data_IF_078224712433
#
_entry.id   IF_078224712433
#
_cell.length_a   1.000
_cell.length_b   1.000
_cell.length_c   1.000
_cell.angle_alpha   90.00
_cell.angle_beta   90.00
_cell.angle_gamma   90.00
#
_symmetry.space_group_name_H-M   'P 1'
#
loop_
_entity.id
_entity.type
_entity.pdbx_description
1 polymer ?
#
# COMPACT_ATOMS: atom_id res chain seq x y z
N UNK A 1 7.68 -12.55 8.42
CA UNK A 1 7.68 -11.66 8.37
C UNK A 1 8.34 -10.69 7.03
N UNK A 2 7.50 -10.14 5.85
CA UNK A 2 7.92 -9.28 5.29
C UNK A 2 8.33 -8.13 5.41
N UNK A 3 9.03 -7.99 4.96
CA UNK A 3 9.76 -6.55 4.82
C UNK A 3 9.44 -5.74 3.04
N UNK A 4 8.83 -4.52 3.75
CA UNK A 4 7.90 -4.13 2.51
C UNK A 4 8.20 -2.33 2.39
N UNK A 5 10.07 -2.30 2.22
CA UNK A 5 9.45 -0.55 2.00
C UNK A 5 9.22 -0.13 1.03
N UNK A 6 8.81 1.32 0.32
CA UNK A 6 8.85 2.24 -0.74
C UNK A 6 9.57 2.01 -2.09
N UNK A 7 9.26 0.77 -3.01
CA UNK A 7 9.97 0.86 -4.00
C UNK A 7 10.29 2.22 -4.57
N UNK A 8 11.11 2.24 -5.36
CA UNK A 8 11.50 3.32 -6.61
C UNK A 8 10.25 4.02 -7.38
N UNK A 9 10.46 5.00 -7.29
CA UNK A 9 9.20 5.97 -7.85
C UNK A 9 10.22 6.92 -9.59
N UNK A 10 9.01 7.23 -10.45
CA UNK A 10 10.10 8.22 -11.06
C UNK A 10 9.55 9.65 -10.84
N UNK A 11 10.91 9.96 -11.31
CA UNK A 11 11.29 11.32 -10.99
C UNK A 11 10.30 12.98 -10.70
N UNK A 12 9.18 12.36 -11.95
CA UNK A 12 8.18 13.26 -11.73
C UNK A 12 7.00 12.93 -11.05
N UNK A 13 6.96 12.18 -10.25
CA UNK A 13 5.86 11.79 -8.66
C UNK A 13 7.07 12.08 -7.66
N UNK A 14 8.00 11.63 -7.31
CA UNK A 14 8.73 11.75 -6.12
C UNK A 14 10.53 12.22 -6.18
N UNK A 15 10.61 13.47 -6.73
CA UNK A 15 11.91 14.08 -7.15
C UNK A 15 12.93 14.49 -6.47
N UNK A 16 12.97 14.80 -5.22
CA UNK A 16 13.35 14.95 -3.56
C UNK A 16 13.51 13.26 -3.17
N UNK A 17 13.28 12.26 -3.38
CA UNK A 17 13.84 11.01 -3.14
C UNK A 17 13.30 10.87 -1.67
N UNK A 18 12.08 11.38 -0.87
CA UNK A 18 11.70 11.58 0.12
C UNK A 18 10.62 10.25 0.50
N UNK A 19 10.49 9.22 0.04
CA UNK A 19 9.15 8.30 0.23
C UNK A 19 10.24 7.10 0.30
N UNK A 20 10.69 7.04 -1.07
CA UNK A 20 11.53 5.70 -2.06
C UNK A 20 12.92 5.06 -1.36
N UNK A 21 12.77 3.46 -1.89
CA UNK A 21 14.06 3.24 -2.15
C UNK A 21 14.62 3.98 -3.57
N UNK A 22 15.72 4.92 -3.30
CA UNK A 22 16.11 5.07 -5.15
C UNK A 22 16.64 3.67 -5.77
N UNK A 23 16.43 3.87 -6.83
CA UNK A 23 17.10 3.11 -7.93
C UNK A 23 18.32 2.61 -7.51
N UNK A 24 19.23 3.64 -7.02
CA UNK A 24 20.52 3.61 -7.31
C UNK A 24 21.35 2.63 -5.87
N UNK A 25 20.09 2.94 -4.90
CA UNK A 25 20.45 1.94 -3.69
C UNK A 25 19.68 0.51 -3.55
N UNK A 26 19.07 -0.19 -4.68
CA UNK A 26 18.24 -0.70 -4.57
C UNK A 26 19.34 -2.07 -4.38
N UNK A 27 20.92 -2.24 -5.05
CA UNK A 27 21.83 -3.38 -4.14
C UNK A 27 21.84 -3.32 -3.28
N UNK A 28 22.46 -2.17 -2.17
CA UNK A 28 22.88 -1.89 -0.61
C UNK A 28 21.64 -2.44 -0.15
N UNK A 29 20.28 -1.73 -0.50
CA UNK A 29 18.74 -2.13 0.20
C UNK A 29 18.88 -3.91 0.18
N UNK A 30 19.05 -4.30 -0.52
CA UNK A 30 19.16 -5.83 -0.78
C UNK A 30 20.29 -6.68 -0.06
N UNK A 31 21.66 -5.87 -0.11
CA UNK A 31 22.45 -6.27 0.63
C UNK A 31 21.96 -6.20 2.35
N UNK A 32 21.67 -5.46 2.76
CA UNK A 32 21.12 -4.96 4.16
C UNK A 32 20.18 -6.18 4.67
N UNK A 33 19.20 -6.19 3.55
CA UNK A 33 17.95 -7.06 3.94
C UNK A 33 18.80 -8.45 4.24
N UNK A 34 19.74 -9.14 3.61
CA UNK A 34 20.64 -10.50 3.69
C UNK A 34 20.88 -10.42 4.64
N UNK A 35 21.44 -9.22 5.25
CA UNK A 35 22.17 -9.50 6.37
C UNK A 35 21.52 -9.52 7.93
N UNK A 36 20.11 -8.86 7.75
CA UNK A 36 19.28 -8.90 8.46
C UNK A 36 18.54 -10.39 8.56
N UNK A 37 18.47 -10.61 7.57
CA UNK A 37 18.11 -12.54 7.57
C UNK A 37 18.93 -13.06 8.19
N UNK A 38 20.30 -13.37 7.65
CA UNK A 38 21.09 -13.84 8.49
C UNK A 38 21.09 -13.98 9.81
N UNK A 39 20.96 -12.91 10.13
CA UNK A 39 21.09 -11.71 11.69
C UNK A 39 20.10 -12.76 12.49
N UNK A 40 18.80 -12.82 11.94
CA UNK A 40 17.71 -13.62 12.43
C UNK A 40 17.77 -14.87 12.57
N UNK A 41 18.25 -15.56 11.80
CA UNK A 41 18.26 -16.95 11.59
C UNK A 41 19.22 -17.58 12.46
N UNK A 42 20.04 -16.87 12.93
CA UNK A 42 21.08 -17.15 13.94
C UNK A 42 20.43 -16.99 15.90
N UNK A 43 19.41 -15.85 15.62
CA UNK A 43 18.34 -15.36 16.85
C UNK A 43 17.30 -15.41 17.12
N UNK A 44 16.58 -15.44 16.04
CA UNK A 44 15.19 -16.10 15.80
C UNK A 44 14.75 -17.12 14.80
N UNK A 45 15.95 -18.26 14.53
CA UNK A 45 15.37 -19.22 13.95
C UNK A 45 13.78 -19.44 13.30
N UNK A 46 12.73 -19.27 14.28
CA UNK A 46 11.55 -19.79 13.68
C UNK A 46 11.07 -18.78 12.71
N UNK A 47 11.63 -17.44 13.02
CA UNK A 47 11.19 -16.29 12.29
C UNK A 47 11.28 -15.94 10.68
N UNK A 48 10.74 -16.15 9.70
CA UNK A 48 11.22 -16.38 8.35
C UNK A 48 10.98 -14.70 8.06
N UNK A 49 11.90 -14.53 7.37
CA UNK A 49 12.20 -12.97 6.98
C UNK A 49 11.95 -13.24 5.24
N UNK A 50 10.92 -12.32 4.48
CA UNK A 50 10.79 -12.46 3.04
C UNK A 50 10.95 -10.57 2.59
N UNK A 51 11.90 -10.79 1.10
CA UNK A 51 12.23 -9.65 1.08
C UNK A 51 10.80 -9.32 -0.24
N UNK A 52 10.76 -8.02 0.12
CA UNK A 52 9.33 -7.66 -0.63
C UNK A 52 9.31 -5.72 -0.95
N UNK A 53 8.33 -5.47 -0.91
CA UNK A 53 8.10 -3.75 -1.77
C UNK A 53 6.80 -3.39 -1.14
N UNK A 54 6.58 -2.12 -1.18
CA UNK A 54 5.06 -1.61 -1.02
C UNK A 54 5.63 -0.68 -2.46
N UNK A 55 4.96 -1.04 -3.51
CA UNK A 55 4.75 -0.48 -4.58
C UNK A 55 3.50 -0.04 -5.37
N UNK A 56 3.64 1.40 -5.24
CA UNK A 56 2.66 2.35 -5.56
C UNK A 56 2.23 2.33 -7.00
N UNK A 57 0.93 2.12 -7.04
CA UNK A 57 -0.21 1.86 -8.56
C UNK A 57 -0.20 3.45 -9.08
N UNK A 58 0.34 3.65 -10.33
CA UNK A 58 0.05 4.98 -11.10
C UNK A 58 0.01 4.04 -12.40
N UNK A 59 -0.58 5.12 -13.47
CA UNK A 59 -0.96 4.11 -14.55
C UNK A 59 0.20 4.38 -15.51
N UNK A 60 0.58 3.07 -16.22
CA UNK A 60 1.66 2.49 -16.74
C UNK A 60 2.61 2.17 -15.64
N UNK A 61 2.76 2.24 -14.44
CA UNK A 61 3.45 1.60 -13.86
C UNK A 61 4.41 0.13 -13.87
N UNK A 62 3.55 -0.53 -14.51
CA UNK A 62 3.71 -1.81 -14.71
C UNK A 62 5.05 -2.49 -15.17
N UNK A 63 5.73 -2.02 -16.35
CA UNK A 63 7.39 -2.11 -16.40
C UNK A 63 8.34 -1.63 -15.53
N UNK A 64 8.25 -0.76 -14.94
CA UNK A 64 9.21 -0.19 -13.94
C UNK A 64 9.24 -0.56 -12.69
N UNK A 65 7.67 -1.19 -12.46
CA UNK A 65 7.82 -1.67 -11.11
C UNK A 65 8.37 -3.16 -10.82
N UNK A 66 7.86 -4.06 -12.19
CA UNK A 66 8.83 -5.36 -12.79
C UNK A 66 10.32 -5.24 -12.48
N UNK A 67 10.77 -3.93 -13.04
CA UNK A 67 11.84 -3.92 -13.35
C UNK A 67 12.70 -3.60 -12.01
N UNK A 68 12.70 -2.39 -10.71
CA UNK A 68 12.88 -2.58 -9.78
C UNK A 68 12.49 -3.10 -8.78
N UNK A 69 11.36 -4.08 -8.51
CA UNK A 69 11.25 -4.94 -7.67
C UNK A 69 11.89 -6.15 -8.29
N UNK A 70 13.05 -6.41 -8.97
CA UNK A 70 13.50 -7.52 -9.19
C UNK A 70 14.13 -8.40 -8.00
N UNK A 71 13.44 -10.06 -7.55
CA UNK A 71 14.34 -10.16 -6.55
C UNK A 71 13.31 -10.04 -5.73
N UNK A 72 12.14 -9.30 -5.45
CA UNK A 72 10.95 -9.44 -4.45
C UNK A 72 10.44 -10.60 -4.29
N UNK A 73 10.07 -11.39 -3.20
CA UNK A 73 9.15 -12.16 -3.07
C UNK A 73 7.54 -11.85 -2.87
N UNK A 74 7.44 -10.86 -2.55
CA UNK A 74 5.99 -10.25 -1.95
C UNK A 74 5.82 -8.93 -2.39
N UNK A 75 5.21 -8.78 -3.67
CA UNK A 75 5.00 -6.78 -4.09
C UNK A 75 3.72 -6.88 -2.93
N UNK A 76 3.51 -5.90 -2.05
CA UNK A 76 2.27 -4.87 -2.19
C UNK A 76 1.69 -3.84 -3.02
N UNK A 77 0.93 -3.88 -3.43
CA UNK A 77 0.09 -2.62 -4.36
C UNK A 77 -0.54 -1.78 -3.32
N UNK A 78 -0.39 0.39 -3.35
CA UNK A 78 -0.80 0.46 -2.70
C UNK A 78 -1.24 1.57 -3.92
N UNK A 79 -2.12 2.80 -3.36
CA UNK A 79 -2.59 4.14 -4.58
C UNK A 79 -2.22 5.26 -3.45
N UNK A 80 -1.08 5.57 -3.70
CA UNK A 80 -1.12 6.70 -2.64
C UNK A 80 -0.84 8.39 -3.35
N UNK A 81 -1.07 7.83 -4.85
CA UNK A 81 -1.34 9.17 -5.72
C UNK A 81 -2.20 9.16 -6.31
N UNK A 82 -2.88 9.92 -6.80
CA UNK A 82 -4.32 9.93 -7.78
C UNK A 82 -3.61 11.14 -9.05
N UNK A 83 -4.54 10.19 -10.19
CA UNK A 83 -4.36 11.64 -11.09
C UNK A 83 -3.19 11.26 -12.02
N UNK A 84 -2.66 11.86 -12.91
CA UNK A 84 -1.28 11.88 -13.71
C UNK A 84 -0.25 11.94 -13.08
N UNK A 85 0.52 11.07 -13.04
CA UNK A 85 1.69 10.58 -12.80
C UNK A 85 3.18 11.49 -13.26
N UNK A 86 2.89 12.21 -14.18
CA UNK A 86 4.01 13.25 -14.90
C UNK A 86 4.36 11.81 -15.91
N UNK A 87 5.85 12.70 -16.04
CA UNK A 87 6.37 11.68 -17.46
C UNK A 87 6.94 10.80 -16.68
N UNK A 88 6.44 9.48 -16.47
CA UNK A 88 7.50 8.75 -15.79
C UNK A 88 8.28 7.70 -16.63
N UNK A 89 8.60 8.11 -17.90
CA UNK A 89 9.46 8.05 -18.90
C UNK A 89 11.19 8.66 -18.55
N UNK A 90 10.58 9.43 -17.91
CA UNK A 90 11.75 10.87 -17.61
C UNK A 90 13.25 9.51 -17.03
N UNK A 91 12.73 8.83 -16.02
CA UNK A 91 13.71 8.71 -15.33
C UNK A 91 13.05 8.15 -13.93
N UNK A 92 13.99 6.81 -13.02
CA UNK A 92 13.37 7.04 -11.59
C UNK A 92 14.30 8.40 -11.18
N UNK A 93 13.58 8.79 -9.48
CA UNK A 93 13.81 10.09 -9.11
C UNK A 93 15.11 9.42 -8.25
N UNK A 94 16.25 10.87 -8.33
CA UNK A 94 17.54 10.32 -7.53
C UNK A 94 18.65 9.89 -8.94
N UNK A 95 18.19 9.50 -10.13
CA UNK A 95 18.82 9.40 -11.57
C UNK A 95 19.28 10.35 -11.88
N UNK A 96 21.11 10.64 -12.47
CA UNK A 96 21.71 11.95 -13.24
C UNK A 96 20.67 12.16 -14.15
N UNK A 97 20.63 13.08 -14.80
CA UNK A 97 19.23 13.94 -15.81
C UNK A 97 18.49 14.36 -15.52
N UNK A 98 17.45 13.73 -14.40
CA UNK A 98 16.13 13.81 -13.95
C UNK A 98 16.05 14.92 -12.59
N UNK A 99 16.91 15.84 -12.34
CA UNK A 99 17.04 16.82 -11.82
C UNK A 99 15.92 17.87 -11.96
N UNK A 100 15.26 18.12 -12.96
CA UNK A 100 14.57 19.28 -13.50
C UNK A 100 13.01 18.33 -13.96
N UNK A 101 13.23 17.28 -13.96
CA UNK A 101 11.92 16.26 -14.07
C UNK A 101 10.65 17.56 -13.66
N UNK A 102 9.84 17.88 -14.49
CA UNK A 102 8.41 18.44 -13.84
C UNK A 102 7.47 17.80 -13.10
N UNK A 103 7.41 18.33 -11.72
CA UNK A 103 6.46 17.13 -11.41
C UNK A 103 4.99 18.08 -11.66
N UNK A 104 4.01 17.13 -11.72
CA UNK A 104 2.64 17.38 -12.05
C UNK A 104 2.03 18.14 -11.04
N UNK A 105 2.20 17.82 -9.89
CA UNK A 105 1.29 18.30 -8.55
C UNK A 105 1.52 19.64 -8.34
N UNK A 106 1.41 20.82 -8.89
CA UNK A 106 1.33 22.20 -8.81
C UNK A 106 0.04 21.94 -7.66
N UNK A 107 0.16 23.15 -6.83
CA UNK A 107 -0.87 23.37 -6.25
C UNK A 107 -2.28 23.84 -6.53
N UNK A 108 -2.63 24.36 -7.61
CA UNK A 108 -3.78 24.39 -8.35
C UNK A 108 -4.06 23.34 -9.10
N UNK A 109 -3.17 21.92 -8.77
CA UNK A 109 -3.73 20.80 -10.05
C UNK A 109 -4.77 19.90 -8.82
N UNK A 110 -5.29 18.84 -9.58
CA UNK A 110 -6.26 17.88 -9.46
C UNK A 110 -5.66 16.42 -9.13
N UNK A 111 -3.78 16.32 -8.97
CA UNK A 111 -3.20 15.32 -8.77
C UNK A 111 -2.03 15.66 -8.14
N UNK A 112 -1.84 14.37 -7.04
CA UNK A 112 -0.72 14.07 -5.98
C UNK A 112 -0.85 13.29 -4.95
N UNK A 113 -0.23 13.72 -4.17
CA UNK A 113 -0.41 12.48 -2.88
C UNK A 113 -1.56 12.62 -2.18
N UNK A 114 -1.95 11.57 -1.53
CA UNK A 114 -3.35 11.66 -0.97
C UNK A 114 -3.02 11.35 0.56
N UNK A 115 -1.64 11.37 1.24
CA UNK A 115 -1.26 10.94 2.35
C UNK A 115 -0.61 11.79 3.25
N UNK A 116 0.16 12.63 2.48
CA UNK A 116 0.73 13.52 3.18
C UNK A 116 0.02 14.77 3.39
N UNK A 117 0.55 15.08 5.20
CA UNK A 117 -0.43 16.04 6.02
C UNK A 117 0.17 17.10 5.95
N UNK A 118 1.11 17.44 5.48
CA UNK A 118 2.04 18.75 4.56
C UNK A 118 1.72 19.03 3.73
N UNK A 119 0.75 18.50 2.88
CA UNK A 119 0.25 19.29 1.50
C UNK A 119 -1.26 18.53 1.27
N UNK A 120 -2.47 19.32 1.09
CA UNK A 120 -3.60 18.62 1.02
C UNK A 120 -4.00 19.27 -0.07
N UNK A 121 -3.49 19.98 -0.87
CA UNK A 121 -4.13 20.41 -2.36
C UNK A 121 -4.65 19.33 -2.50
N UNK A 122 -4.91 18.43 -2.97
CA UNK A 122 -5.37 17.39 -3.90
C UNK A 122 -7.17 17.52 -3.08
N UNK A 123 -6.74 16.90 -1.91
CA UNK A 123 -8.13 16.96 -0.85
C UNK A 123 -9.01 18.62 -0.97
N UNK A 124 -8.29 19.62 -1.40
CA UNK A 124 -8.72 21.12 -1.21
C UNK A 124 -9.62 21.63 -2.40
N UNK A 125 -9.21 20.91 -3.74
CA UNK A 125 -9.21 20.98 -5.42
C UNK A 125 -10.25 19.89 -5.84
N UNK A 126 -10.04 18.85 -5.02
CA UNK A 126 -10.97 17.57 -5.61
C UNK A 126 -12.31 17.94 -4.89
N UNK A 127 -12.19 18.22 -3.66
CA UNK A 127 -12.96 17.83 -2.30
C UNK A 127 -13.04 16.47 -1.76
N UNK A 128 -13.70 16.08 -0.72
CA UNK A 128 -13.69 14.89 -0.40
C UNK A 128 -14.32 13.78 -1.26
N UNK A 129 -15.51 14.12 -2.54
CA UNK A 129 -15.98 12.99 -2.70
C UNK A 129 -14.94 13.15 -4.35
N UNK A 130 -14.58 13.58 -4.46
CA UNK A 130 -13.21 13.85 -5.84
C UNK A 130 -12.36 12.56 -5.54
N UNK A 131 -12.22 12.70 -4.60
CA UNK A 131 -10.61 11.99 -4.12
C UNK A 131 -11.39 10.57 -3.84
N UNK A 132 -12.09 10.18 -3.20
CA UNK A 132 -12.83 8.93 -2.95
C UNK A 132 -13.17 8.28 -4.39
N UNK A 133 -13.61 9.18 -5.13
CA UNK A 133 -13.87 8.92 -6.98
C UNK A 133 -12.74 8.12 -7.80
N UNK A 134 -11.59 8.91 -7.44
CA UNK A 134 -10.60 9.10 -8.22
C UNK A 134 -9.86 7.86 -7.36
N UNK A 135 -10.01 7.73 -6.07
CA UNK A 135 -9.66 6.32 -5.41
C UNK A 135 -9.56 5.22 -5.42
N UNK A 136 -11.29 5.03 -5.32
CA UNK A 136 -11.53 3.82 -5.90
C UNK A 136 -11.46 3.33 -7.15
N UNK A 137 -11.38 4.08 -7.91
CA UNK A 137 -10.98 3.72 -9.21
C UNK A 137 -9.77 3.18 -9.85
N UNK A 138 -8.61 3.92 -8.99
CA UNK A 138 -7.39 4.13 -9.21
C UNK A 138 -7.09 2.52 -8.58
N UNK A 139 -7.43 2.12 -7.09
CA UNK A 139 -7.85 1.18 -6.75
C UNK A 139 -7.89 -0.08 -7.28
N UNK A 140 -9.21 0.03 -8.16
CA UNK A 140 -9.61 -1.41 -8.98
C UNK A 140 -8.88 -1.23 -10.03
N UNK A 141 -8.23 -0.16 -10.75
CA UNK A 141 -7.39 -0.69 -11.50
C UNK A 141 -6.69 -1.24 -11.25
N UNK A 142 -5.63 -0.34 -10.26
CA UNK A 142 -4.31 -1.38 -9.74
C UNK A 142 -4.56 -2.95 -9.17
N UNK A 143 -6.10 -3.41 -9.11
CA UNK A 143 -6.78 -4.64 -8.98
C UNK A 143 -6.58 -5.58 -10.34
N UNK A 144 -6.82 -4.50 -11.38
CA UNK A 144 -6.81 -4.97 -12.73
C UNK A 144 -5.95 -4.87 -13.35
N UNK A 145 -4.91 -4.78 -13.13
CA UNK A 145 -3.54 -4.60 -13.60
C UNK A 145 -2.77 -5.73 -13.69
N UNK A 146 -2.27 -6.23 -15.25
CA UNK A 146 -1.15 -6.96 -15.43
C UNK A 146 -0.19 -7.48 -14.22
N UNK A 147 0.20 -6.39 -13.62
CA UNK A 147 1.22 -6.42 -12.33
C UNK A 147 0.85 -7.20 -10.90
N UNK A 148 1.21 -8.23 -10.90
CA UNK A 148 0.63 -9.19 -9.90
C UNK A 148 1.66 -8.78 -8.28
N UNK A 149 0.47 -7.80 -7.91
CA UNK A 149 0.14 -7.26 -6.45
C UNK A 149 -0.25 -8.71 -5.83
N UNK A 150 0.32 -9.12 -5.01
CA UNK A 150 0.08 -9.63 -3.60
C UNK A 150 -0.91 -9.78 -3.01
N UNK A 151 -1.28 -8.54 -2.43
CA UNK A 151 -2.14 -7.97 -2.10
C UNK A 151 -2.07 -6.45 -1.71
N UNK A 152 -3.19 -5.62 -1.95
CA UNK A 152 -3.51 -4.37 -1.98
C UNK A 152 -3.22 -4.36 -0.11
N UNK A 153 -2.49 -3.56 0.20
CA UNK A 153 -2.10 -1.78 1.46
C UNK A 153 -3.31 -1.39 1.42
N UNK A 154 -3.29 -1.24 2.75
CA UNK A 154 -4.36 -0.08 3.71
C UNK A 154 -5.54 0.58 2.30
N UNK A 155 -6.42 -0.39 2.25
CA UNK A 155 -7.40 -0.22 1.01
C UNK A 155 -8.14 0.74 1.04
N UNK A 156 -8.38 1.66 1.71
CA UNK A 156 -9.50 2.71 1.84
C UNK A 156 -8.77 3.97 2.87
N UNK A 157 -7.19 3.90 2.32
CA UNK A 157 -6.40 4.84 2.31
C UNK A 157 -6.84 6.28 2.37
N UNK A 158 -8.04 6.75 2.12
CA UNK A 158 -8.99 7.98 1.76
C UNK A 158 -9.67 8.26 3.07
N UNK A 159 -9.57 7.29 3.87
CA UNK A 159 -9.67 7.40 5.52
C UNK A 159 -9.16 8.13 6.50
N UNK A 160 -7.67 8.35 5.63
CA UNK A 160 -6.68 9.33 6.25
C UNK A 160 -6.71 10.80 7.23
N UNK A 161 -7.53 11.28 6.35
CA UNK A 161 -7.91 12.35 6.99
C UNK A 161 -9.08 13.40 7.26
N UNK A 162 -9.99 11.74 7.73
CA UNK A 162 -11.73 11.56 8.15
C UNK A 162 -11.23 12.71 9.90
N UNK A 163 -10.62 12.79 10.14
CA UNK A 163 -10.63 13.16 11.50
C UNK A 163 -10.27 15.14 11.45
N UNK A 164 -9.19 15.14 9.85
CA UNK A 164 -8.62 16.38 9.96
C UNK A 164 -9.36 17.35 9.07
N UNK A 165 -11.16 17.38 8.76
CA UNK A 165 -11.86 17.90 8.15
C UNK A 165 -12.22 17.21 6.56
N UNK A 166 -11.60 16.45 6.08
CA UNK A 166 -12.05 15.79 5.36
C UNK A 166 -12.75 14.39 5.18
N UNK A 167 -13.66 14.23 6.54
CA UNK A 167 -14.44 12.98 6.46
C UNK A 167 -15.85 12.88 5.46
N UNK A 168 -16.00 11.91 4.95
CA UNK A 168 -16.85 11.93 3.67
C UNK A 168 -19.17 12.43 4.55
N UNK A 169 -19.26 12.93 3.59
CA UNK A 169 -20.22 13.59 3.70
C UNK A 169 -21.99 12.94 2.92
N UNK A 170 -20.96 11.23 2.54
CA UNK A 170 -22.01 11.02 2.18
C UNK A 170 -21.65 9.30 2.16
N UNK A 171 -23.09 8.70 2.06
CA UNK A 171 -22.74 7.57 2.62
C UNK A 171 -21.03 6.25 1.35
N UNK A 172 -20.18 6.12 2.13
CA UNK A 172 -18.94 5.41 1.22
C UNK A 172 -19.55 3.75 0.67
N UNK A 173 -20.55 3.33 1.25
CA UNK A 173 -20.79 2.28 1.38
C UNK A 173 -20.79 1.28 -0.50
N UNK A 174 -21.36 2.45 -1.30
CA UNK A 174 -21.11 2.15 -2.68
C UNK A 174 -19.97 1.93 -3.10
N UNK A 175 -19.19 2.67 -2.98
CA UNK A 175 -17.30 2.61 -3.32
C UNK A 175 -16.73 1.73 -2.66
N UNK A 176 -17.56 1.27 -1.22
CA UNK A 176 -16.76 -0.39 -0.67
C UNK A 176 -17.57 -1.90 -1.08
N UNK A 177 -18.57 -1.25 -1.63
CA UNK A 177 -19.19 -2.17 -2.49
C UNK A 177 -18.68 -2.33 -3.63
N UNK A 178 -17.88 -1.31 -4.64
CA UNK A 178 -17.19 -1.69 -5.90
C UNK A 178 -15.82 -2.42 -5.46
N UNK A 179 -15.28 -1.92 -4.30
CA UNK A 179 -14.15 -2.26 -4.45
C UNK A 179 -14.21 -3.77 -3.70
N UNK A 180 -14.82 -4.15 -3.22
CA UNK A 180 -14.98 -5.81 -2.83
C UNK A 180 -15.76 -6.71 -3.96
N UNK A 181 -15.90 -6.35 -4.69
CA UNK A 181 -16.15 -7.05 -6.15
C UNK A 181 -15.15 -6.93 -7.03
N UNK A 182 -14.75 -5.76 -6.99
CA UNK A 182 -13.30 -5.77 -7.98
C UNK A 182 -11.97 -6.47 -7.43
N UNK A 183 -12.27 -6.56 -5.99
CA UNK A 183 -10.91 -7.72 -5.18
C UNK A 183 -10.95 -9.13 -5.88
N UNK A 184 -12.34 -9.37 -5.84
CA UNK A 184 -13.03 -10.76 -5.87
C UNK A 184 -12.84 -11.04 -7.23
N UNK A 185 -13.31 -10.30 -7.94
CA UNK A 185 -13.03 -10.70 -9.45
C UNK A 185 -11.99 -10.91 -10.02
N UNK A 186 -11.07 -9.69 -9.63
CA UNK A 186 -9.54 -10.32 -9.48
C UNK A 186 -8.83 -10.85 -8.95
N UNK A 187 -9.21 -11.92 -7.64
CA UNK A 187 -8.38 -12.63 -7.29
C UNK A 187 -7.58 -12.54 -6.06
N UNK A 188 -7.58 -10.76 -5.83
CA UNK A 188 -6.71 -9.90 -5.31
C UNK A 188 -6.95 -10.03 -3.70
N UNK A 189 -5.80 -10.34 -2.89
CA UNK A 189 -5.97 -10.34 -1.41
C UNK A 189 -6.12 -8.71 -0.98
N UNK A 190 -5.94 -8.56 0.45
CA UNK A 190 -6.02 -6.73 0.93
C UNK A 190 -5.55 -7.08 2.05
N UNK A 191 -4.73 -6.16 2.65
CA UNK A 191 -4.11 -6.04 3.88
C UNK A 191 -5.05 -5.46 4.83
N UNK A 192 -5.22 -6.04 5.96
CA UNK A 192 -5.49 -5.46 7.10
C UNK A 192 -4.16 -4.50 8.27
N UNK A 193 -3.75 -3.19 7.36
CA UNK A 193 -3.34 -2.50 8.43
C UNK A 193 -3.87 -2.04 9.70
N UNK A 194 -2.43 -2.24 10.75
CA UNK A 194 -2.79 -1.59 12.22
C UNK A 194 -2.14 0.01 12.04
N UNK A 195 -1.65 0.20 11.09
CA UNK A 195 -1.04 2.07 10.93
C UNK A 195 -2.31 2.80 11.11
N UNK A 196 -3.60 2.71 10.80
CA UNK A 196 -4.86 3.75 11.29
C UNK A 196 -4.80 4.41 12.42
N UNK A 197 -5.08 3.46 13.44
CA UNK A 197 -4.48 4.32 14.84
C UNK A 197 -4.27 4.72 15.63
N UNK A 198 -2.21 4.73 14.83
CA UNK A 198 -1.37 5.17 15.02
C UNK A 198 -0.88 6.55 14.36
N UNK A 199 -2.40 6.45 13.52
CA UNK A 199 -2.35 7.88 12.68
C UNK A 199 -3.60 8.76 12.79
N UNK A 200 -4.32 8.42 14.25
CA UNK A 200 -5.14 8.90 15.23
C UNK A 200 -6.70 8.29 15.01
N UNK A 201 -6.63 7.58 13.63
CA UNK A 201 -8.37 7.31 13.62
C UNK A 201 -9.19 6.25 14.45
N UNK A 202 -10.03 5.68 14.63
CA UNK A 202 -10.48 4.93 15.43
C UNK A 202 -10.65 3.17 15.18
N UNK A 203 -10.57 2.87 13.59
CA UNK A 203 -10.37 2.38 12.87
C UNK A 203 -9.44 1.30 12.39
N UNK A 204 -8.63 0.66 11.47
CA UNK A 204 -7.65 -0.32 10.53
C UNK A 204 -8.28 0.78 9.96
N UNK A 205 -7.39 0.01 8.56
CA UNK A 205 -7.78 0.03 7.16
C UNK A 205 -7.58 -1.69 6.87
N UNK A 206 -8.74 -2.05 5.90
CA UNK A 206 -9.84 -1.05 5.71
C UNK A 206 -10.64 -0.82 6.73
N UNK A 207 -11.72 0.27 7.27
CA UNK A 207 -12.31 0.30 8.06
C UNK A 207 -13.49 -0.69 8.21
N UNK A 208 -14.00 -0.84 9.27
CA UNK A 208 -15.05 -2.05 9.57
C UNK A 208 -16.02 -2.32 8.51
N UNK A 209 -16.30 -1.82 7.71
CA UNK A 209 -17.58 -1.09 7.19
C UNK A 209 -17.07 -1.85 5.59
N UNK A 210 -16.10 -1.84 5.25
CA UNK A 210 -15.15 -1.85 3.82
C UNK A 210 -14.78 -3.98 4.28
N UNK A 211 -14.20 -3.83 5.45
CA UNK A 211 -13.80 -5.10 5.81
C UNK A 211 -15.05 -6.18 5.74
N UNK A 212 -15.68 -6.28 6.59
CA UNK A 212 -17.03 -6.86 6.40
C UNK A 212 -17.56 -7.21 5.07
N UNK A 213 -17.68 -6.09 4.05
CA UNK A 213 -17.69 -6.47 2.73
C UNK A 213 -16.65 -7.19 1.87
N UNK A 214 -15.61 -7.09 1.95
CA UNK A 214 -14.33 -7.72 1.95
C UNK A 214 -15.11 -9.56 2.16
N UNK A 215 -14.94 -9.37 3.37
CA UNK A 215 -15.59 -10.55 3.99
C UNK A 215 -16.95 -11.67 3.46
N UNK A 216 -17.57 -10.58 2.89
CA UNK A 216 -18.84 -11.21 2.24
C UNK A 216 -18.35 -11.88 0.92
N UNK A 217 -18.15 -10.60 0.31
CA UNK A 217 -17.09 -10.86 -0.99
C UNK A 217 -16.12 -12.39 -1.26
N UNK A 218 -15.84 -13.06 0.16
CA UNK A 218 -14.84 -14.06 0.27
C UNK A 218 -13.41 -13.66 -0.13
N UNK A 219 -13.11 -12.13 -0.25
CA UNK A 219 -11.61 -11.48 -0.38
C UNK A 219 -10.92 -11.90 0.49
N UNK A 220 -9.59 -12.69 0.13
CA UNK A 220 -8.65 -13.27 1.42
C UNK A 220 -7.84 -12.15 2.09
N UNK A 221 -7.43 -12.35 3.19
CA UNK A 221 -6.51 -11.17 3.74
C UNK A 221 -5.39 -11.21 4.57
N UNK A 222 -4.27 -10.80 4.38
CA UNK A 222 -3.04 -10.43 5.01
C UNK A 222 -3.21 -9.37 6.08
N UNK A 223 -2.36 -9.54 7.51
CA UNK A 223 -1.94 -8.39 8.25
C UNK A 223 -0.95 -7.73 8.10
N UNK A 224 -0.82 -6.37 8.38
CA UNK A 224 0.39 -5.65 8.40
C UNK A 224 0.67 -4.68 9.52
N UNK A 225 2.37 -4.55 9.74
CA UNK A 225 1.71 -3.62 10.78
C UNK A 225 2.12 -1.82 10.19
N UNK A 226 2.68 -2.00 8.95
CA UNK A 226 3.04 -0.31 8.50
C UNK A 226 4.07 0.68 9.36
N UNK A 227 5.20 -0.44 9.74
CA UNK A 227 6.17 -0.31 10.91
C UNK A 227 7.10 0.57 9.72
N UNK A 228 7.00 2.17 10.59
CA UNK A 228 8.62 2.71 10.24
C UNK A 228 9.35 2.54 11.23
N UNK A 229 9.25 1.86 12.90
CA UNK A 229 9.87 1.98 13.53
C UNK A 229 9.96 0.99 14.16
N UNK A 230 11.14 0.44 15.02
CA UNK A 230 11.29 -0.91 15.25
C UNK A 230 10.42 -1.77 16.46
N UNK A 231 9.42 -0.10 17.10
CA UNK A 231 8.64 -0.45 18.06
C UNK A 231 7.34 -0.66 18.15
N UNK A 232 6.90 -0.02 16.41
CA UNK A 232 5.69 -0.76 15.71
C UNK A 232 5.29 -1.73 14.78
N UNK A 233 6.63 -2.80 15.10
CA UNK A 233 6.54 -4.13 14.35
C UNK A 233 5.34 -4.98 15.02
N UNK A 234 4.28 -5.61 14.32
CA UNK A 234 3.87 -6.52 14.95
C UNK A 234 2.26 -5.49 16.15
N UNK A 235 2.55 -4.24 15.68
CA UNK A 235 1.66 -3.30 16.68
C UNK A 235 0.93 -3.87 16.77
N UNK A 236 -0.65 -4.16 17.28
CA UNK A 236 -1.47 -4.12 17.56
C UNK A 236 -2.26 -5.34 16.39
N UNK A 237 -1.76 -5.92 16.03
CA UNK A 237 -1.79 -7.07 15.23
C UNK A 237 -2.50 -8.08 15.79
N UNK A 238 -3.05 -8.76 16.99
CA UNK A 238 -3.99 -9.38 18.09
C UNK A 238 -4.59 -8.95 17.69
N UNK A 239 -4.75 -7.80 18.20
CA UNK A 239 -5.74 -7.20 17.85
C UNK A 239 -6.97 -6.62 16.98
N UNK A 240 -6.18 -6.66 15.72
CA UNK A 240 -6.67 -6.72 14.82
C UNK A 240 -7.11 -8.28 13.79
N UNK A 241 -6.58 -9.32 14.24
CA UNK A 241 -6.89 -10.73 13.95
C UNK A 241 -8.57 -10.91 14.76
N UNK A 242 -8.29 -10.02 16.21
CA UNK A 242 -9.90 -10.35 16.59
C UNK A 242 -11.09 -9.62 15.91
N UNK A 243 -10.36 -8.39 15.57
CA UNK A 243 -11.28 -7.80 14.97
C UNK A 243 -11.82 -8.29 13.01
N UNK A 244 -10.87 -8.81 12.60
CA UNK A 244 -11.33 -9.88 11.61
C UNK A 244 -11.85 -10.69 11.52
N UNK A 245 -12.15 -11.68 12.94
CA UNK A 245 -12.57 -12.84 13.20
C UNK A 245 -14.40 -12.31 13.16
N UNK A 246 -14.27 -10.72 14.04
CA UNK A 246 -15.81 -10.34 14.54
C UNK A 246 -16.69 -9.74 13.09
N UNK A 247 -15.28 -9.25 12.05
CA UNK A 247 -16.15 -8.69 10.92
C UNK A 247 -16.46 -9.91 9.85
N UNK A 248 -16.19 -11.65 10.02
CA UNK A 248 -16.60 -12.45 9.60
C UNK A 248 -15.12 -13.54 8.93
N UNK A 249 -14.48 -13.45 9.13
CA UNK A 249 -13.10 -13.53 8.52
C UNK A 249 -13.16 -14.86 9.65
N UNK A 250 -12.29 -15.95 9.27
CA UNK A 250 -11.70 -17.21 9.65
C UNK A 250 -10.61 -17.80 9.53
N UNK A 251 -9.66 -17.11 8.42
CA UNK A 251 -8.74 -17.51 8.15
C UNK A 251 -8.14 -16.17 7.55
N UNK A 252 -6.63 -16.09 7.60
CA UNK A 252 -5.79 -15.23 6.71
C UNK A 252 -4.53 -15.99 6.26
N UNK A 253 -4.00 -15.25 4.75
CA UNK A 253 -3.06 -15.93 4.60
C UNK A 253 -1.66 -15.57 4.89
N UNK A 254 -0.72 -16.11 4.63
CA UNK A 254 0.79 -15.83 5.13
C UNK A 254 1.94 -16.52 3.91
N UNK A 255 2.44 -15.41 3.29
CA UNK A 255 3.63 -16.10 2.23
C UNK A 255 4.78 -16.30 2.86
N UNK A 256 5.36 -17.58 2.14
CA UNK A 256 6.69 -17.80 2.23
C UNK A 256 7.53 -17.71 1.33
N UNK A 257 8.62 -18.18 1.09
CA UNK A 257 10.05 -18.07 0.42
C UNK A 257 9.96 -18.25 -0.57
N UNK A 258 9.23 -19.02 -0.93
CA UNK A 258 8.60 -19.90 -2.61
C UNK A 258 7.72 -19.16 -3.09
N UNK A 259 7.62 -17.90 -2.45
CA UNK A 259 6.12 -16.92 -3.09
C UNK A 259 4.82 -17.65 -3.33
N UNK A 260 4.86 -19.12 -2.37
CA UNK A 260 3.24 -19.43 -2.17
C UNK A 260 2.63 -19.03 -0.95
N UNK A 261 1.40 -18.90 -0.53
CA UNK A 261 0.46 -18.32 0.58
C UNK A 261 0.01 -19.17 0.70
N UNK A 262 -0.09 -19.63 2.36
CA UNK A 262 -0.67 -20.52 3.03
C UNK A 262 -1.97 -19.65 3.79
N UNK A 263 -3.11 -20.19 3.91
CA UNK A 263 -4.04 -19.87 3.94
C UNK A 263 -4.36 -20.38 5.81
N UNK A 264 -3.90 -19.95 7.04
CA UNK A 264 -3.92 -19.91 8.30
C UNK A 264 -5.24 -20.14 9.18
N UNK A 265 -5.79 -20.22 10.21
CA UNK A 265 -6.62 -19.90 10.83
C UNK A 265 -6.74 -19.10 11.89
N UNK A 266 -8.05 -17.75 12.06
CA UNK A 266 -7.63 -16.78 12.83
C UNK A 266 -8.17 -17.69 14.31
N UNK A 267 -7.34 -17.15 15.30
CA UNK A 267 -7.42 -17.76 17.07
C UNK A 267 -8.40 -16.79 17.57
#
# INVERSE_FOLDING_TARGET
>A
MVSTDHLTLPASMDANCEVQVVEGDLPAHRLAFEDARKLAAQIAPELTFIYGFECDWYEGCEPLVEHWSQGAVVRLGSVHWIGNPGDIAAGAAGTAGTEDVARPDTPDSLCGWIDDDTNLHVWENLGVRGVWEHYVDDWCRACESSLNFDAMAHPDLVMRFSKDGFAPDFDPAPFWQQMAECAHDTGRRVEVSTAAPRKGLDDYYPATGLLRRFAHAEVPITFGSDAHRACDICWNIREAQAHAYDCGYRTFDIPHLTGEWESTPLA
#
